data_IF_743470154717
#
_entry.id   IF_743470154717
#
_cell.length_a   1.000
_cell.length_b   1.000
_cell.length_c   1.000
_cell.angle_alpha   90.00
_cell.angle_beta   90.00
_cell.angle_gamma   90.00
#
_symmetry.space_group_name_H-M   'P 1'
#
loop_
_entity.id
_entity.type
_entity.pdbx_description
1 polymer ?
#
# COMPACT_ATOMS: atom_id res chain seq x y z
N UNK A 1 -10.97 4.41 -8.69
CA UNK A 1 -11.27 5.68 -9.19
C UNK A 1 -10.17 6.69 -8.74
N UNK A 2 -10.23 7.48 -7.28
CA UNK A 2 -9.40 8.28 -6.64
C UNK A 2 -7.94 8.31 -7.24
N UNK A 3 -7.07 7.06 -7.48
CA UNK A 3 -5.51 6.96 -7.70
C UNK A 3 -5.61 7.25 -9.54
N UNK A 4 -6.99 6.64 -10.22
CA UNK A 4 -6.78 6.54 -11.64
C UNK A 4 -6.98 8.51 -12.21
N UNK A 5 -7.82 9.20 -10.98
CA UNK A 5 -8.55 10.26 -12.01
C UNK A 5 -7.17 11.31 -12.54
N UNK A 6 -6.61 11.70 -11.15
CA UNK A 6 -4.68 12.41 -11.86
C UNK A 6 -4.06 12.44 -13.06
N UNK A 7 -3.83 11.17 -13.11
CA UNK A 7 -3.38 10.61 -14.16
C UNK A 7 -4.10 10.26 -15.32
N UNK A 8 -5.53 10.03 -15.53
CA UNK A 8 -6.17 10.49 -16.71
C UNK A 8 -6.76 11.67 -17.45
N UNK A 9 -6.56 12.74 -16.28
CA UNK A 9 -6.45 13.86 -16.50
C UNK A 9 -5.09 14.02 -17.30
N UNK A 10 -4.19 13.82 -17.21
CA UNK A 10 -3.05 14.20 -17.61
C UNK A 10 -2.45 13.62 -18.73
N UNK A 11 -3.14 12.46 -19.15
CA UNK A 11 -3.26 11.32 -20.72
C UNK A 11 -3.91 12.53 -21.78
N UNK A 12 -5.36 12.28 -21.05
CA UNK A 12 -6.63 12.38 -22.41
C UNK A 12 -6.89 13.50 -22.33
N UNK A 13 -6.53 14.66 -20.79
CA UNK A 13 -7.03 16.30 -20.78
C UNK A 13 -8.75 16.24 -20.61
N UNK A 14 -9.07 15.11 -20.36
CA UNK A 14 -10.55 14.91 -19.72
C UNK A 14 -10.97 15.91 -18.68
N UNK A 15 -11.31 16.88 -18.64
CA UNK A 15 -11.44 17.92 -17.59
C UNK A 15 -13.00 17.10 -16.75
N UNK A 16 -13.24 16.57 -15.49
CA UNK A 16 -13.99 16.12 -14.79
C UNK A 16 -14.71 17.44 -14.60
N UNK A 17 -14.11 18.18 -14.03
CA UNK A 17 -15.22 19.96 -13.65
C UNK A 17 -14.71 21.33 -14.25
N UNK A 18 -15.28 21.42 -14.95
CA UNK A 18 -15.26 22.78 -15.56
C UNK A 18 -15.25 24.34 -14.37
N UNK A 19 -13.97 24.07 -13.86
CA UNK A 19 -14.32 25.23 -13.05
C UNK A 19 -12.94 25.44 -12.08
N UNK A 20 -11.36 25.55 -12.84
CA UNK A 20 -10.42 26.12 -11.94
C UNK A 20 -10.81 27.23 -11.82
N UNK A 21 -11.59 28.00 -11.10
CA UNK A 21 -11.95 29.28 -10.77
C UNK A 21 -11.61 29.31 -9.07
N UNK A 22 -10.60 31.01 -8.61
CA UNK A 22 -10.41 31.02 -7.33
C UNK A 22 -11.89 30.25 -6.42
N UNK A 23 -12.80 30.72 -7.30
CA UNK A 23 -14.14 30.55 -6.24
C UNK A 23 -14.09 29.38 -5.38
N UNK A 24 -13.77 28.03 -6.50
CA UNK A 24 -13.27 26.68 -5.76
C UNK A 24 -12.26 26.53 -4.77
N UNK A 25 -11.39 26.96 -5.13
CA UNK A 25 -10.70 26.84 -3.96
C UNK A 25 -10.88 27.59 -2.86
N UNK A 26 -11.63 28.38 -2.87
CA UNK A 26 -12.32 29.43 -1.57
C UNK A 26 -12.61 28.37 -0.92
N UNK A 27 -13.85 27.28 -1.52
CA UNK A 27 -14.62 26.61 -0.65
C UNK A 27 -14.06 25.44 -0.22
N UNK A 28 -12.99 24.78 -1.08
CA UNK A 28 -12.44 23.19 -1.12
C UNK A 28 -11.74 23.32 0.30
N UNK A 29 -10.89 24.93 0.21
CA UNK A 29 -9.65 24.45 1.07
C UNK A 29 -9.61 24.77 2.78
N UNK A 30 -11.23 25.57 2.79
CA UNK A 30 -11.49 25.75 4.35
C UNK A 30 -12.20 24.27 4.71
N UNK A 31 -12.95 23.68 3.86
CA UNK A 31 -13.38 22.77 3.56
C UNK A 31 -12.68 20.99 3.97
N UNK A 32 -11.43 21.28 3.40
CA UNK A 32 -10.00 20.18 3.64
C UNK A 32 -9.54 20.37 4.97
N UNK A 33 -9.31 21.59 5.33
CA UNK A 33 -8.55 22.32 6.90
C UNK A 33 -9.68 21.83 7.79
N UNK A 34 -10.91 22.35 7.61
CA UNK A 34 -11.77 21.68 8.79
C UNK A 34 -11.78 20.35 8.94
N UNK A 35 -12.11 19.42 8.33
CA UNK A 35 -12.03 17.97 7.73
C UNK A 35 -10.67 17.27 8.75
N UNK A 36 -9.39 18.17 8.38
CA UNK A 36 -8.44 17.92 9.19
C UNK A 36 -7.63 17.66 10.36
N UNK A 37 -8.47 19.02 10.66
CA UNK A 37 -8.80 19.62 11.95
C UNK A 37 -9.43 18.53 13.04
N UNK A 38 -10.64 18.35 12.34
CA UNK A 38 -11.86 17.16 13.22
C UNK A 38 -10.94 15.90 13.46
N UNK A 39 -10.47 15.14 12.32
CA UNK A 39 -9.67 14.01 12.33
C UNK A 39 -8.50 14.60 13.52
N UNK A 40 -7.84 15.11 13.44
CA UNK A 40 -6.42 15.42 14.16
C UNK A 40 -6.94 15.52 15.40
N UNK A 41 -7.99 16.34 16.08
CA UNK A 41 -8.77 15.88 17.05
C UNK A 41 -9.53 14.76 17.73
N UNK A 42 -10.40 13.90 16.82
CA UNK A 42 -10.96 12.40 17.25
C UNK A 42 -10.13 11.77 17.27
N UNK A 43 -9.01 12.04 16.17
CA UNK A 43 -8.00 11.22 16.28
C UNK A 43 -6.35 10.94 17.38
N UNK A 44 -7.31 11.91 18.77
CA UNK A 44 -6.14 12.11 19.22
C UNK A 44 -5.06 11.06 19.98
N UNK A 45 -3.68 10.73 20.04
CA UNK A 45 -3.02 9.63 20.10
C UNK A 45 -2.61 8.41 19.12
N UNK A 46 -3.85 9.11 17.91
CA UNK A 46 -3.32 7.55 16.98
C UNK A 46 -2.95 8.25 15.76
N UNK A 47 -1.80 7.36 15.37
CA UNK A 47 -1.06 7.78 13.97
C UNK A 47 -2.18 7.51 12.88
N UNK A 48 -2.55 8.66 12.34
CA UNK A 48 -3.83 8.87 11.29
C UNK A 48 -2.99 8.88 9.94
N UNK A 49 -1.84 9.26 10.11
CA UNK A 49 -1.56 9.17 8.64
C UNK A 49 -1.08 7.59 8.15
N UNK A 50 -0.25 6.60 8.57
CA UNK A 50 -0.16 5.10 8.92
C UNK A 50 -1.21 4.51 8.64
N UNK A 51 -2.13 4.79 9.13
CA UNK A 51 -3.59 4.28 8.86
C UNK A 51 -4.49 4.36 7.48
N UNK A 52 -3.86 5.81 6.99
CA UNK A 52 -4.12 6.12 5.52
C UNK A 52 -3.81 5.27 4.46
N UNK A 53 -2.20 5.53 4.60
CA UNK A 53 -1.17 4.53 3.55
C UNK A 53 -2.03 3.14 3.70
N UNK A 54 -2.07 2.70 4.80
CA UNK A 54 -2.74 1.58 4.59
C UNK A 54 -3.72 1.06 4.02
N UNK A 55 -4.85 2.28 4.19
CA UNK A 55 -5.95 1.85 3.38
C UNK A 55 -5.79 1.93 2.22
N UNK A 56 -5.07 3.13 1.57
CA UNK A 56 -5.17 3.22 0.49
C UNK A 56 -4.10 2.34 -0.28
N UNK A 57 -3.35 1.70 0.40
CA UNK A 57 -2.61 0.00 0.30
C UNK A 57 -3.36 -0.84 -0.58
N UNK A 58 -4.48 -1.18 0.85
CA UNK A 58 -4.77 -2.28 0.58
C UNK A 58 -6.17 -2.03 -0.56
N UNK A 59 -6.30 -1.10 -1.54
CA UNK A 59 -6.77 -1.00 -2.44
C UNK A 59 -6.93 -2.50 -3.57
N UNK A 60 -5.80 -2.74 -3.52
CA UNK A 60 -6.07 -4.48 -4.68
C UNK A 60 -6.84 -5.19 -3.95
N UNK A 61 -6.72 -5.49 -3.23
CA UNK A 61 -7.05 -6.76 -1.99
C UNK A 61 -8.67 -6.37 -1.92
N UNK A 62 -8.65 -5.35 -1.43
CA UNK A 62 -10.29 -5.02 -1.57
C UNK A 62 -11.50 -4.93 -2.37
N UNK A 63 -10.50 -4.53 -3.89
CA UNK A 63 -11.08 -4.82 -5.64
C UNK A 63 -11.13 -6.39 -5.42
N UNK A 64 -10.18 -7.51 -5.18
CA UNK A 64 -10.13 -8.31 -4.97
C UNK A 64 -11.38 -9.92 -4.61
N UNK A 65 -11.77 -9.00 -3.60
CA UNK A 65 -12.48 -9.30 -1.91
C UNK A 65 -13.69 -9.35 -2.69
N UNK A 66 -14.11 -8.10 -3.13
CA UNK A 66 -15.38 -7.47 -3.51
C UNK A 66 -15.64 -8.21 -5.42
N UNK A 67 -15.03 -8.61 -6.43
CA UNK A 67 -14.97 -9.05 -7.43
C UNK A 67 -15.35 -10.66 -7.00
N UNK A 68 -14.63 -11.58 -5.84
CA UNK A 68 -14.51 -12.87 -5.79
C UNK A 68 -15.67 -12.64 -5.27
N UNK A 69 -16.25 -12.07 -4.20
CA UNK A 69 -17.82 -11.55 -3.28
C UNK A 69 -19.02 -11.88 -4.77
N UNK A 70 -18.97 -11.09 -4.98
CA UNK A 70 -20.06 -11.00 -6.47
C UNK A 70 -19.91 -12.39 -7.30
N UNK A 71 -18.79 -12.62 -7.34
CA UNK A 71 -18.48 -14.00 -8.24
C UNK A 71 -19.20 -15.14 -7.56
N UNK A 72 -18.72 -15.51 -6.31
CA UNK A 72 -19.10 -16.42 -5.55
C UNK A 72 -20.72 -16.21 -5.32
N UNK A 73 -21.89 -15.22 -4.92
CA UNK A 73 -23.05 -14.64 -5.12
C UNK A 73 -23.57 -15.24 -6.24
N UNK A 74 -23.50 -14.73 -7.62
CA UNK A 74 -23.82 -14.79 -8.96
C UNK A 74 -23.29 -16.67 -9.85
N UNK A 75 -22.10 -17.63 -9.52
CA UNK A 75 -22.00 -18.32 -9.30
C UNK A 75 -21.91 -19.03 -8.51
N UNK A 76 -22.75 -19.25 -7.26
CA UNK A 76 -22.86 -20.20 -5.92
C UNK A 76 -21.96 -20.92 -5.66
N UNK A 77 -20.31 -20.19 -5.78
CA UNK A 77 -19.31 -20.67 -5.33
C UNK A 77 -18.95 -20.52 -3.49
N UNK A 78 -18.77 -21.43 -3.05
CA UNK A 78 -18.85 -21.80 -1.31
C UNK A 78 -17.60 -20.37 -0.95
N UNK A 79 -18.20 -19.80 0.12
CA UNK A 79 -16.90 -18.61 0.59
C UNK A 79 -15.93 -19.77 1.58
N UNK A 80 -15.07 -19.27 0.84
CA UNK A 80 -13.75 -20.12 1.50
C UNK A 80 -13.27 -18.59 2.70
N UNK A 81 -13.51 -19.30 3.92
CA UNK A 81 -12.85 -18.47 4.96
C UNK A 81 -11.23 -18.47 5.22
N UNK A 82 -10.34 -17.96 4.55
CA UNK A 82 -8.63 -18.11 5.07
C UNK A 82 -8.74 -17.61 6.45
N UNK A 83 -8.71 -18.82 6.80
CA UNK A 83 -8.32 -18.51 8.46
C UNK A 83 -6.59 -18.45 8.46
N UNK A 84 -6.33 -17.15 9.09
CA UNK A 84 -4.72 -17.01 9.04
C UNK A 84 -4.34 -17.87 9.90
N UNK A 85 -3.19 -18.68 9.59
CA UNK A 85 -2.71 -19.40 9.67
C UNK A 85 -1.53 -19.34 11.36
N UNK A 86 -1.99 -19.79 12.14
CA UNK A 86 -1.24 -19.76 13.18
C UNK A 86 0.03 -19.65 13.34
N UNK A 87 0.51 -20.58 12.44
CA UNK A 87 1.89 -20.68 12.06
C UNK A 87 2.06 -19.35 10.94
N UNK A 88 2.75 -18.64 12.21
CA UNK A 88 3.24 -17.67 11.05
C UNK A 88 4.32 -17.73 10.08
N UNK A 89 4.61 -17.07 8.83
CA UNK A 89 5.87 -17.00 8.20
C UNK A 89 7.04 -17.37 9.09
N UNK A 90 7.59 -18.39 9.31
CA UNK A 90 8.42 -18.64 9.86
C UNK A 90 9.41 -19.85 8.79
N UNK A 91 8.58 -20.09 8.43
CA UNK A 91 8.87 -21.48 7.29
C UNK A 91 9.46 -21.01 5.93
N UNK A 92 9.18 -19.47 5.35
CA UNK A 92 8.90 -18.96 3.81
C UNK A 92 10.45 -18.01 4.13
N UNK A 93 11.41 -19.01 4.10
CA UNK A 93 12.59 -18.19 4.06
C UNK A 93 13.22 -17.63 2.14
N UNK A 94 12.04 -16.62 2.31
CA UNK A 94 12.10 -16.17 0.64
C UNK A 94 10.93 -15.47 0.13
N UNK A 95 11.17 -14.26 -0.70
CA UNK A 95 10.37 -14.01 -1.73
C UNK A 95 9.26 -14.62 -2.32
N UNK A 96 8.29 -15.29 -1.86
CA UNK A 96 7.59 -16.96 -2.28
C UNK A 96 6.77 -16.13 -3.65
N UNK A 97 6.54 -16.47 -5.12
CA UNK A 97 6.17 -16.11 -5.94
C UNK A 97 5.08 -15.45 -5.94
N UNK A 98 3.93 -15.99 -5.16
CA UNK A 98 2.86 -15.52 -4.28
C UNK A 98 2.92 -14.03 -3.95
N UNK A 99 4.01 -13.56 -3.38
CA UNK A 99 4.30 -12.32 -2.25
C UNK A 99 4.67 -11.36 -3.60
N UNK A 100 5.07 -11.45 -4.83
CA UNK A 100 5.18 -10.89 -5.96
C UNK A 100 4.03 -10.29 -6.69
N UNK A 101 3.17 -11.35 -7.10
CA UNK A 101 1.81 -11.00 -7.62
C UNK A 101 0.87 -10.68 -6.22
N UNK A 102 1.22 -10.13 -5.23
CA UNK A 102 0.28 -9.21 -4.29
C UNK A 102 0.38 -8.21 -4.73
N UNK A 103 1.50 -7.23 -4.99
CA UNK A 103 2.28 -6.42 -4.63
C UNK A 103 2.48 -5.99 -6.50
N UNK A 104 2.46 -6.65 -7.46
CA UNK A 104 2.72 -6.20 -8.87
C UNK A 104 1.50 -5.39 -9.20
N UNK A 105 0.32 -5.35 -9.08
CA UNK A 105 -1.04 -4.18 -8.96
C UNK A 105 -0.62 -2.86 -8.75
N UNK A 106 -0.08 -2.82 -7.22
CA UNK A 106 0.56 -1.66 -6.88
C UNK A 106 1.49 -1.17 -7.93
N UNK A 107 2.50 -1.34 -7.83
CA UNK A 107 3.49 -1.21 -8.84
C UNK A 107 2.97 -0.34 -10.17
N UNK A 108 2.54 -1.16 -10.24
CA UNK A 108 1.74 -0.86 -12.06
C UNK A 108 0.83 0.39 -11.69
N UNK A 109 0.54 0.69 -10.44
CA UNK A 109 -0.52 1.47 -10.41
C UNK A 109 0.81 3.29 -9.99
N UNK A 110 1.83 2.86 -9.14
CA UNK A 110 2.83 3.73 -9.29
C UNK A 110 4.07 4.14 -10.66
N UNK A 111 3.92 3.46 -11.23
CA UNK A 111 4.46 3.15 -12.63
C UNK A 111 3.93 4.15 -13.93
N UNK A 112 2.25 4.07 -13.32
CA UNK A 112 1.15 4.75 -14.19
C UNK A 112 1.19 6.11 -13.55
N UNK A 113 1.18 6.78 -12.11
CA UNK A 113 1.43 7.70 -11.68
C UNK A 113 2.22 8.53 -12.23
N UNK A 114 3.63 7.88 -11.93
CA UNK A 114 5.17 8.64 -12.66
C UNK A 114 4.96 9.14 -14.35
N UNK A 115 4.34 8.04 -14.86
CA UNK A 115 4.84 8.14 -16.10
C UNK A 115 3.73 9.58 -16.49
N UNK A 116 2.23 9.83 -15.92
CA UNK A 116 1.59 10.16 -15.99
C UNK A 116 1.75 12.11 -15.51
N UNK A 117 2.50 12.35 -14.33
CA UNK A 117 2.71 13.26 -13.44
C UNK A 117 4.30 13.90 -14.86
N UNK A 118 5.13 12.74 -15.22
CA UNK A 118 6.19 12.93 -15.96
C UNK A 118 5.44 13.82 -17.32
N UNK A 119 4.64 13.14 -17.98
CA UNK A 119 3.97 13.58 -18.98
C UNK A 119 3.28 14.87 -19.24
N UNK A 120 2.69 15.49 -18.09
CA UNK A 120 1.57 16.65 -17.71
C UNK A 120 2.87 17.77 -17.11
N UNK A 121 4.08 17.65 -16.91
CA UNK A 121 4.90 18.34 -16.76
C UNK A 121 5.65 18.83 -18.10
N UNK A 122 5.64 17.43 -18.72
CA UNK A 122 6.29 17.74 -20.12
C UNK A 122 5.84 18.75 -20.96
N UNK A 123 3.55 18.76 -20.54
CA UNK A 123 3.10 19.59 -21.54
C UNK A 123 3.40 20.99 -20.96
N UNK A 124 3.40 21.36 -20.06
CA UNK A 124 3.70 22.40 -18.95
C UNK A 124 4.86 23.18 -19.31
N UNK A 125 5.89 22.16 -19.71
CA UNK A 125 7.31 22.51 -20.19
C UNK A 125 7.38 22.86 -21.57
N UNK A 126 6.89 22.63 -22.50
CA UNK A 126 6.52 22.98 -23.87
C UNK A 126 5.72 23.98 -24.42
N UNK A 127 4.90 24.58 -23.01
CA UNK A 127 4.01 25.37 -23.49
C UNK A 127 2.76 25.11 -24.34
N UNK A 128 2.69 23.77 -24.74
CA UNK A 128 1.46 23.65 -25.27
C UNK A 128 -0.05 23.28 -24.48
N UNK A 129 0.03 23.74 -23.62
CA UNK A 129 -1.54 24.04 -22.77
C UNK A 129 -1.84 24.95 -22.18
N UNK A 130 -3.12 25.62 -22.55
CA UNK A 130 -3.41 26.39 -21.60
C UNK A 130 -3.68 26.97 -20.22
N UNK A 131 -3.83 25.66 -19.65
CA UNK A 131 -4.43 25.68 -18.28
C UNK A 131 -3.68 25.21 -17.16
N UNK A 132 -2.08 26.04 -16.97
CA UNK A 132 -1.04 25.50 -16.37
C UNK A 132 -1.82 25.07 -14.63
N UNK A 133 -2.72 25.45 -14.22
CA UNK A 133 -3.50 25.46 -12.68
C UNK A 133 -3.91 24.06 -12.75
N UNK A 134 -4.54 23.92 -13.92
CA UNK A 134 -5.26 22.58 -13.62
C UNK A 134 -4.33 21.57 -13.68
N UNK A 135 -3.17 21.17 -14.46
CA UNK A 135 -2.04 20.48 -14.59
C UNK A 135 -0.73 20.67 -13.24
N UNK A 136 -0.59 21.43 -12.99
CA UNK A 136 0.09 21.91 -11.13
C UNK A 136 -0.94 21.21 -10.35
N UNK A 137 -2.37 21.20 -10.22
CA UNK A 137 -3.12 20.43 -9.31
C UNK A 137 -3.45 19.16 -9.77
N UNK A 138 -3.63 18.79 -10.75
CA UNK A 138 -3.71 17.13 -10.78
C UNK A 138 -2.09 16.63 -10.40
N UNK A 139 -1.17 17.23 -10.99
CA UNK A 139 0.44 16.79 -10.18
C UNK A 139 0.80 17.19 -9.31
N UNK A 140 0.09 17.95 -8.55
CA UNK A 140 0.11 17.75 -7.04
C UNK A 140 -1.12 16.56 -5.85
N UNK A 141 -2.07 16.68 -6.62
CA UNK A 141 -2.57 15.42 -6.08
C UNK A 141 -1.97 13.99 -6.41
N UNK A 142 -1.28 13.55 -7.28
CA UNK A 142 -0.17 12.65 -8.29
C UNK A 142 0.79 12.33 -7.15
N UNK A 143 1.53 13.48 -7.05
CA UNK A 143 2.74 13.32 -6.07
C UNK A 143 2.30 13.08 -4.48
N UNK A 144 0.78 13.19 -4.49
CA UNK A 144 0.13 12.92 -2.61
C UNK A 144 -0.22 11.26 -2.81
N UNK A 145 -0.39 10.98 -4.16
CA UNK A 145 -0.87 9.70 -4.38
C UNK A 145 0.77 9.20 -3.85
N UNK A 146 1.52 9.07 -4.76
CA UNK A 146 2.95 8.49 -4.79
C UNK A 146 3.48 8.68 -3.20
N UNK A 147 3.32 9.71 -2.63
CA UNK A 147 4.05 9.88 -1.43
C UNK A 147 2.95 8.89 -0.62
N UNK A 148 1.89 8.54 -0.83
CA UNK A 148 1.05 7.35 0.38
C UNK A 148 1.25 6.38 -0.12
N UNK A 149 1.44 6.06 -1.50
CA UNK A 149 2.36 4.40 -1.71
C UNK A 149 3.66 4.22 -1.76
N UNK A 150 4.55 5.28 -1.04
CA UNK A 150 5.75 4.88 -0.91
C UNK A 150 5.58 3.85 0.03
N UNK A 151 5.10 3.94 0.95
CA UNK A 151 5.01 2.84 1.93
C UNK A 151 5.13 1.53 1.81
N UNK A 152 4.00 0.99 1.03
CA UNK A 152 4.66 -0.26 0.21
C UNK A 152 6.38 -0.63 -0.38
N UNK A 153 6.58 0.47 -0.78
CA UNK A 153 7.90 0.08 -1.40
C UNK A 153 8.88 0.00 -0.13
N UNK A 154 8.62 0.76 1.32
CA UNK A 154 9.22 0.66 2.46
C UNK A 154 9.26 -1.02 2.95
N UNK A 155 7.42 -1.11 3.05
CA UNK A 155 7.26 -2.78 3.56
C UNK A 155 8.19 -3.86 2.99
N UNK A 156 8.05 -3.28 1.17
CA UNK A 156 8.74 -4.70 0.70
C UNK A 156 10.87 -4.53 1.09
N UNK A 157 10.99 -3.45 1.26
CA UNK A 157 12.39 -3.24 1.73
C UNK A 157 12.33 -3.57 2.98
N UNK A 158 11.97 -3.12 3.47
CA UNK A 158 12.21 -4.10 5.01
C UNK A 158 11.99 -5.05 5.47
N UNK A 159 11.50 -5.90 4.95
CA UNK A 159 11.13 -7.07 5.31
C UNK A 159 12.01 -8.51 4.61
N UNK A 160 12.92 -7.85 4.52
CA UNK A 160 14.25 -8.91 4.34
C UNK A 160 15.15 -9.40 5.55
N UNK A 161 15.18 -8.59 6.39
CA UNK A 161 15.38 -8.99 8.31
C UNK A 161 14.76 -9.88 9.12
N UNK A 162 15.03 -11.03 8.64
CA UNK A 162 14.97 -12.16 9.82
C UNK A 162 16.31 -11.99 9.96
N UNK A 163 16.27 -12.07 11.42
CA UNK A 163 17.31 -11.87 12.52
C UNK A 163 17.98 -13.60 12.11
N UNK A 164 19.22 -13.13 11.26
CA UNK A 164 20.29 -14.45 11.56
C UNK A 164 19.97 -15.07 13.11
N UNK A 165 19.71 -16.40 13.26
CA UNK A 165 20.31 -17.14 14.17
C UNK A 165 18.68 -17.25 15.16
N UNK A 166 18.11 -18.38 14.71
CA UNK A 166 17.89 -19.97 15.43
C UNK A 166 17.86 -21.05 14.57
N UNK A 167 19.13 -21.45 13.85
CA UNK A 167 19.62 -22.41 13.68
C UNK A 167 18.59 -23.94 14.55
N UNK A 168 17.20 -24.59 13.84
CA UNK A 168 16.97 -24.77 15.06
C UNK A 168 17.82 -26.25 15.11
N UNK A 169 18.48 -26.50 13.99
CA UNK A 169 19.72 -27.35 14.37
C UNK A 169 20.86 -26.94 15.35
N UNK A 170 21.31 -26.57 15.63
CA UNK A 170 21.83 -26.25 16.70
C UNK A 170 21.15 -26.50 18.69
N UNK A 171 20.09 -25.80 18.54
CA UNK A 171 19.20 -26.48 19.54
C UNK A 171 19.06 -27.56 20.11
N UNK A 172 18.64 -28.34 19.39
CA UNK A 172 18.12 -29.94 19.58
C UNK A 172 19.19 -30.53 19.63
N UNK A 173 20.91 -30.44 18.97
CA UNK A 173 21.84 -31.36 19.09
C UNK A 173 22.40 -30.39 21.15
N UNK A 174 22.35 -29.46 21.36
CA UNK A 174 22.86 -29.20 22.68
C UNK A 174 21.56 -29.45 23.61
N UNK A 175 20.42 -29.33 23.46
CA UNK A 175 19.30 -30.11 24.10
C UNK A 175 19.54 -31.45 24.48
N UNK A 176 19.86 -31.95 23.63
CA UNK A 176 19.99 -33.59 23.54
C UNK A 176 21.20 -33.88 24.15
N UNK A 177 22.19 -33.15 23.94
CA UNK A 177 23.96 -33.50 24.34
C UNK A 177 23.56 -33.15 26.56
N UNK A 178 22.60 -31.37 26.94
CA UNK A 178 22.98 -31.84 28.44
C UNK A 178 21.64 -32.81 28.64
N UNK A 179 20.22 -33.49 27.94
CA UNK A 179 20.01 -35.09 28.59
C UNK A 179 20.70 -35.52 28.60
N UNK A 180 21.58 -36.10 27.76
CA UNK A 180 22.66 -37.40 27.71
C UNK A 180 23.38 -36.96 28.73
N UNK A 181 24.02 -35.83 29.62
CA UNK A 181 24.86 -36.00 30.31
C UNK A 181 24.27 -35.73 31.46
N UNK A 182 23.14 -35.57 31.74
CA UNK A 182 21.85 -35.46 32.71
C UNK A 182 22.04 -37.24 33.34
N UNK A 183 21.20 -37.96 32.41
CA UNK A 183 21.32 -39.41 32.72
C UNK A 183 22.91 -40.44 32.84
N UNK A 184 24.24 -39.73 32.28
CA UNK A 184 25.18 -40.51 32.47
C UNK A 184 25.64 -40.06 34.31
N UNK A 185 25.22 -39.01 34.96
CA UNK A 185 25.88 -39.02 36.16
C UNK A 185 25.64 -39.51 37.10
N UNK A 186 24.45 -40.79 37.22
CA UNK A 186 23.80 -41.21 38.41
C UNK A 186 24.03 -42.75 38.30
N UNK A 187 25.33 -43.36 38.53
CA UNK A 187 25.62 -44.32 38.80
C UNK A 187 26.89 -44.61 39.58
N UNK A 188 27.34 -44.48 40.98
CA UNK A 188 28.25 -44.87 41.99
C UNK A 188 27.51 -45.19 43.04
#
# INVERSE_FOLDING_TARGET
>A
VYLTAGPLFLFFGVLPVKAYSSDFFIHLLPYLVVNQLLFFVVGWGMPTWRGQQYSLALFPTWIMAVVSAVRNVFFGTRLSFAVTSKTGTAGKTGVSGSDVRLVWPQLTVIGFLIFGAMFGLGKLALGTSQDGVAILTNVGWTCYNLAMLSVIVDALTRRSRVPAGVSESGVATEAVAQATARIGGGRR
#
